data_IF_295552421650
#
_entry.id   IF_295552421650
#
_cell.length_a   1.000
_cell.length_b   1.000
_cell.length_c   1.000
_cell.angle_alpha   90.00
_cell.angle_beta   90.00
_cell.angle_gamma   90.00
#
_symmetry.space_group_name_H-M   'P 1'
#
loop_
_entity.id
_entity.type
_entity.pdbx_description
1 polymer ?
#
# COMPACT_ATOMS: atom_id res chain seq x y z
N UNK A 1 14.49 -11.08 -2.24
CA UNK A 1 13.54 -11.89 -2.62
C UNK A 1 13.38 -11.50 -3.82
N UNK A 2 12.72 -12.48 -4.92
CA UNK A 2 12.99 -12.06 -6.17
C UNK A 2 11.51 -11.21 -6.74
N UNK A 3 11.73 -10.27 -7.73
CA UNK A 3 10.24 -9.37 -8.44
C UNK A 3 9.11 -10.16 -8.20
N UNK A 4 9.33 -11.22 -9.14
CA UNK A 4 7.90 -12.18 -9.10
C UNK A 4 7.72 -12.57 -8.09
N UNK A 5 8.21 -12.70 -7.31
CA UNK A 5 7.58 -13.52 -6.15
C UNK A 5 6.62 -12.48 -5.03
N UNK A 6 7.23 -11.01 -5.41
CA UNK A 6 6.52 -9.92 -4.73
C UNK A 6 5.37 -9.16 -5.42
N UNK A 7 5.19 -9.71 -7.15
CA UNK A 7 4.37 -9.65 -7.68
C UNK A 7 2.70 -10.86 -7.66
N UNK A 8 3.66 -11.81 -7.51
CA UNK A 8 2.67 -12.90 -6.88
C UNK A 8 1.41 -12.58 -5.54
N UNK A 9 1.91 -11.87 -4.71
CA UNK A 9 1.42 -11.34 -3.86
C UNK A 9 0.18 -10.29 -3.50
N UNK A 10 0.30 -9.73 -5.02
CA UNK A 10 -0.90 -9.18 -5.19
C UNK A 10 -1.84 -9.65 -6.26
N UNK A 11 -1.65 -10.98 -6.24
CA UNK A 11 -2.55 -11.71 -7.01
C UNK A 11 -3.80 -11.55 -6.82
N UNK A 12 -5.25 -11.26 -7.16
CA UNK A 12 -5.98 -10.89 -6.77
C UNK A 12 -6.63 -9.34 -6.39
N UNK A 13 -5.86 -8.71 -6.44
CA UNK A 13 -6.22 -7.39 -5.94
C UNK A 13 -6.72 -6.46 -7.13
N UNK A 14 -6.79 -5.49 -7.01
CA UNK A 14 -7.78 -4.75 -7.72
C UNK A 14 -7.03 -4.54 -9.24
N UNK A 15 -7.40 -4.54 -10.55
CA UNK A 15 -6.51 -4.00 -11.93
C UNK A 15 -5.76 -2.99 -11.74
N UNK A 16 -4.55 -3.30 -12.62
CA UNK A 16 -3.05 -2.54 -12.27
C UNK A 16 -2.33 -2.13 -11.02
N UNK A 17 -3.16 -3.35 -9.89
CA UNK A 17 -1.62 -3.22 -8.88
C UNK A 17 -0.83 -4.23 -9.36
N UNK A 18 -0.32 -5.01 -9.72
CA UNK A 18 0.69 -5.68 -10.55
C UNK A 18 1.61 -4.83 -11.20
N UNK A 19 1.38 -4.14 -11.97
CA UNK A 19 1.75 -3.09 -12.66
C UNK A 19 1.97 -1.54 -11.76
N UNK A 20 1.40 -1.32 -10.94
CA UNK A 20 1.78 -0.54 -9.84
C UNK A 20 3.00 -1.08 -8.87
N UNK A 21 2.92 -2.18 -8.46
CA UNK A 21 4.18 -2.80 -8.16
C UNK A 21 5.08 -2.76 -8.87
N UNK A 22 5.46 -3.51 -9.61
CA UNK A 22 6.16 -3.69 -10.64
C UNK A 22 6.97 -2.20 -10.91
N UNK A 23 6.21 -1.43 -11.58
CA UNK A 23 6.97 0.19 -11.98
C UNK A 23 7.09 0.77 -10.51
N UNK A 24 6.99 0.68 -9.38
CA UNK A 24 7.27 0.91 -8.14
C UNK A 24 8.68 0.03 -7.66
N UNK A 25 8.76 -1.18 -8.09
CA UNK A 25 10.12 -1.70 -7.72
C UNK A 25 11.13 -1.56 -9.02
N UNK A 26 11.25 -1.22 -9.89
CA UNK A 26 11.82 -0.99 -11.00
C UNK A 26 12.54 0.89 -10.89
N UNK A 27 11.24 1.74 -10.82
CA UNK A 27 11.35 2.87 -11.15
C UNK A 27 11.45 3.64 -9.38
N UNK A 28 11.08 3.41 -8.37
CA UNK A 28 10.79 4.04 -7.04
C UNK A 28 10.59 4.94 -7.34
N UNK A 29 9.39 5.43 -8.15
CA UNK A 29 8.40 5.93 -8.19
C UNK A 29 7.08 6.51 -7.01
N UNK A 30 7.29 7.36 -6.58
CA UNK A 30 6.29 7.78 -5.52
C UNK A 30 4.38 7.81 -5.59
N UNK A 31 4.39 8.42 -7.11
CA UNK A 31 3.04 8.04 -7.95
C UNK A 31 2.56 6.20 -8.00
N UNK A 32 3.64 5.54 -8.35
CA UNK A 32 3.49 4.36 -8.73
C UNK A 32 2.70 3.60 -6.92
N UNK A 33 3.28 3.95 -5.74
CA UNK A 33 3.48 3.24 -4.79
C UNK A 33 1.62 3.86 -4.65
N UNK A 34 1.38 4.81 -4.38
CA UNK A 34 0.15 5.50 -4.08
C UNK A 34 -0.61 5.25 -5.19
N UNK A 35 -0.78 4.64 -5.98
CA UNK A 35 -1.73 3.84 -6.63
C UNK A 35 -1.93 2.26 -6.30
N UNK A 36 -0.88 1.66 -6.20
CA UNK A 36 -0.43 0.07 -5.36
C UNK A 36 -1.30 0.52 -3.75
N UNK A 37 -0.90 1.36 -2.85
CA UNK A 37 -1.25 1.73 -1.58
C UNK A 37 -3.13 1.73 -2.17
N UNK A 38 -3.53 2.85 -2.88
CA UNK A 38 -5.15 2.48 -3.29
C UNK A 38 -5.98 1.36 -3.50
N UNK A 39 -5.07 0.25 -4.37
CA UNK A 39 -5.77 -0.68 -4.40
C UNK A 39 -5.22 -1.68 -3.38
N UNK A 40 -4.94 -1.76 -2.35
CA UNK A 40 -4.22 -2.55 -1.16
C UNK A 40 -5.45 -2.19 -0.49
N UNK A 41 -6.00 -0.96 -0.57
CA UNK A 41 -7.21 -0.41 0.75
C UNK A 41 -8.52 -0.85 0.43
N UNK A 42 -8.87 -0.63 -0.84
CA UNK A 42 -9.49 -1.11 -1.68
C UNK A 42 -9.73 -2.34 -1.42
N UNK A 43 -8.98 -3.48 -1.44
CA UNK A 43 -8.77 -4.68 -1.49
C UNK A 43 -8.93 -5.47 0.31
N UNK A 44 -8.63 -4.89 0.84
CA UNK A 44 -8.84 -4.74 2.49
C UNK A 44 -10.06 -4.57 3.04
N UNK A 45 -10.48 -3.34 2.34
CA UNK A 45 -11.70 -2.74 2.95
C UNK A 45 -13.03 -3.42 3.05
N UNK A 46 -13.99 -3.30 4.29
CA UNK A 46 -15.14 -4.26 4.45
C UNK A 46 -15.75 -3.86 3.43
N UNK A 47 -17.35 -4.98 3.30
CA UNK A 47 -17.86 -4.72 1.80
C UNK A 47 -18.91 -3.91 2.57
N UNK A 48 -19.07 -3.12 3.30
CA UNK A 48 -19.85 -2.24 4.06
C UNK A 48 -19.26 -0.78 3.73
N UNK A 49 -18.30 -0.41 3.25
CA UNK A 49 -17.33 0.52 2.47
C UNK A 49 -17.87 0.44 1.25
N UNK A 50 -18.72 1.81 0.91
CA UNK A 50 -19.09 2.00 0.01
C UNK A 50 -17.58 2.53 -1.62
N UNK A 51 -16.18 2.59 -0.80
CA UNK A 51 -15.05 2.55 -1.46
C UNK A 51 -14.70 1.41 -1.43
N UNK A 52 -15.42 -0.05 -1.28
CA UNK A 52 -14.98 -1.05 -1.70
C UNK A 52 -15.68 -1.30 -3.35
N UNK A 53 -17.41 -0.95 -3.02
CA UNK A 53 -17.53 -1.59 -4.26
C UNK A 53 -18.17 -0.56 -5.47
N UNK A 54 -18.20 0.88 -5.20
CA UNK A 54 -17.52 1.75 -6.38
C UNK A 54 -16.48 2.32 -6.38
N UNK A 55 -15.63 1.84 -7.41
CA UNK A 55 -14.14 2.02 -8.29
C UNK A 55 -14.57 3.28 -8.32
N UNK A 56 -15.71 4.45 -9.00
CA UNK A 56 -15.77 5.87 -9.44
C UNK A 56 -15.68 6.85 -8.42
N UNK A 57 -15.77 6.43 -7.03
CA UNK A 57 -14.87 6.66 -5.76
C UNK A 57 -13.92 7.79 -5.50
N UNK A 58 -13.04 8.53 -5.88
CA UNK A 58 -11.72 8.72 -5.35
C UNK A 58 -11.51 8.75 -4.05
N UNK A 59 -10.24 7.61 -3.74
CA UNK A 59 -10.13 7.86 -2.29
C UNK A 59 -8.25 9.01 -2.45
N UNK A 60 -8.52 10.23 -1.71
CA UNK A 60 -7.60 11.12 -1.36
C UNK A 60 -6.61 11.13 -0.84
N UNK A 61 -5.38 11.55 -0.53
CA UNK A 61 -4.95 11.60 0.83
C UNK A 61 -5.14 12.16 2.03
N UNK A 62 -6.41 13.30 1.95
CA UNK A 62 -6.87 14.09 2.90
C UNK A 62 -7.85 13.22 4.02
N UNK A 63 -8.37 12.24 3.41
CA UNK A 63 -9.52 10.96 3.88
C UNK A 63 -9.07 10.72 5.13
N UNK A 64 -9.53 10.46 6.18
CA UNK A 64 -9.15 9.89 7.03
C UNK A 64 -9.41 8.02 7.31
N UNK A 65 -8.48 6.96 7.66
CA UNK A 65 -9.07 5.70 6.72
C UNK A 65 -10.05 4.85 7.97
N UNK A 66 -10.07 4.94 8.78
CA UNK A 66 -11.30 4.99 9.66
C UNK A 66 -13.04 5.38 9.37
N UNK A 67 -12.67 6.80 9.42
CA UNK A 67 -14.17 7.92 9.66
C UNK A 67 -14.49 8.02 8.06
N UNK A 68 -13.69 8.15 7.32
CA UNK A 68 -14.15 9.19 5.50
C UNK A 68 -14.02 7.48 4.84
N UNK A 69 -13.05 6.32 5.45
CA UNK A 69 -13.02 5.03 3.74
C UNK A 69 -13.70 4.16 4.46
N UNK A 70 -14.09 3.85 6.00
CA UNK A 70 -14.66 3.06 6.77
C UNK A 70 -13.84 1.60 6.64
N UNK A 71 -12.42 2.17 6.97
CA UNK A 71 -11.72 0.47 7.17
C UNK A 71 -11.74 0.52 8.91
N UNK A 72 -11.92 -0.47 8.87
CA UNK A 72 -11.66 -1.57 10.48
C UNK A 72 -10.50 -1.82 10.99
N UNK A 73 -10.16 -2.04 12.37
CA UNK A 73 -9.07 -2.37 12.89
C UNK A 73 -8.41 -3.66 12.18
N UNK A 74 -9.23 -4.61 12.21
CA UNK A 74 -9.44 -5.87 11.38
C UNK A 74 -8.19 -5.82 10.02
N UNK A 75 -9.31 -4.95 8.88
CA UNK A 75 -8.50 -4.52 7.80
C UNK A 75 -7.03 -3.91 7.83
N UNK A 76 -7.27 -2.92 8.61
CA UNK A 76 -5.87 -2.10 8.97
C UNK A 76 -4.94 -3.24 9.18
N UNK A 77 -5.00 -4.00 10.37
CA UNK A 77 -3.76 -5.36 10.35
C UNK A 77 -3.69 -6.14 9.18
N UNK A 78 -4.61 -6.60 8.48
CA UNK A 78 -4.66 -7.06 7.29
C UNK A 78 -3.66 -6.33 6.17
N UNK A 79 -3.75 -5.38 5.97
CA UNK A 79 -3.24 -3.99 5.22
C UNK A 79 -1.83 -3.90 5.50
N UNK A 80 -1.61 -4.14 6.81
CA UNK A 80 0.19 -3.73 7.35
C UNK A 80 0.46 -4.63 7.36
N UNK A 81 -0.11 -6.29 7.42
CA UNK A 81 0.22 -7.58 7.27
C UNK A 81 0.86 -7.89 5.58
N UNK A 82 0.00 -7.46 4.64
CA UNK A 82 -0.07 -7.38 3.31
C UNK A 82 1.94 -6.47 3.52
N UNK A 83 1.40 -5.30 3.58
CA UNK A 83 3.35 -4.42 3.48
C UNK A 83 3.79 -4.93 3.74
N UNK A 84 4.65 -5.25 5.18
CA UNK A 84 5.15 -6.44 5.60
C UNK A 84 5.67 -7.35 4.66
N UNK A 85 4.62 -8.34 4.63
CA UNK A 85 4.88 -9.57 3.47
C UNK A 85 5.53 -9.23 2.11
N UNK A 86 4.73 -8.03 1.00
CA UNK A 86 5.16 -7.69 0.28
C UNK A 86 6.48 -6.84 0.11
N UNK A 87 7.15 -6.25 1.30
CA UNK A 87 8.35 -5.58 1.36
C UNK A 87 9.17 -5.68 2.31
N UNK A 88 8.85 -7.00 2.59
CA UNK A 88 9.87 -7.58 3.76
C UNK A 88 10.56 -6.74 5.16
N UNK A 89 9.45 -5.85 5.29
CA UNK A 89 9.41 -4.62 6.19
C UNK A 89 8.86 -5.51 7.80
N UNK A 90 9.22 -5.06 8.89
CA UNK A 90 8.59 -5.25 10.29
C UNK A 90 7.90 -3.46 10.59
N UNK A 91 7.19 -3.83 10.74
CA UNK A 91 6.32 -2.55 11.02
C UNK A 91 5.44 -2.41 12.61
N UNK A 92 6.16 -1.59 13.53
CA UNK A 92 5.46 -1.72 15.14
C UNK A 92 4.09 -1.35 15.17
N UNK A 93 3.26 -1.51 16.40
CA UNK A 93 2.34 -1.53 16.23
C UNK A 93 2.16 0.45 17.11
N UNK A 94 3.13 0.72 17.32
CA UNK A 94 2.81 2.04 17.84
C UNK A 94 2.92 3.11 16.51
N UNK A 95 3.50 2.60 15.36
CA UNK A 95 3.59 3.11 13.88
C UNK A 95 2.52 3.32 13.19
N UNK A 96 1.59 1.79 13.80
CA UNK A 96 0.39 1.57 13.11
C UNK A 96 -0.69 2.91 13.59
N UNK A 97 -0.49 3.09 14.84
CA UNK A 97 -1.35 4.16 15.64
C UNK A 97 -1.18 5.84 15.21
N UNK A 98 -0.20 5.55 14.58
CA UNK A 98 0.18 7.00 14.24
C UNK A 98 -0.44 7.41 12.54
N UNK A 99 -0.89 6.18 11.92
CA UNK A 99 -1.49 6.17 10.60
C UNK A 99 -2.73 6.60 10.43
N UNK A 100 -3.30 8.06 10.39
CA UNK A 100 -4.99 8.31 10.62
C UNK A 100 -5.62 8.70 9.19
N UNK A 101 -4.55 8.80 8.01
CA UNK A 101 -5.12 9.70 6.99
C UNK A 101 -4.54 8.46 6.02
N UNK A 102 -5.34 8.58 4.55
CA UNK A 102 -4.88 8.18 3.59
C UNK A 102 -3.06 8.47 3.44
N UNK A 103 -2.49 9.80 2.73
CA UNK A 103 -1.56 10.26 2.99
C UNK A 103 -0.79 9.86 3.91
N UNK A 104 -0.83 9.61 5.36
CA UNK A 104 -0.06 9.57 5.98
C UNK A 104 0.52 7.96 5.30
N UNK A 105 0.02 7.36 5.23
CA UNK A 105 0.01 5.56 4.75
C UNK A 105 0.62 5.75 3.65
N UNK A 106 0.67 6.26 2.66
CA UNK A 106 1.60 6.40 1.31
C UNK A 106 2.65 7.01 2.48
N UNK A 107 2.91 7.94 2.91
CA UNK A 107 4.18 8.56 3.28
C UNK A 107 4.66 7.35 4.16
N UNK A 108 3.62 6.74 5.11
CA UNK A 108 4.65 5.50 5.87
C UNK A 108 4.91 4.65 4.91
N UNK A 109 4.62 4.59 3.90
CA UNK A 109 5.09 3.10 2.71
C UNK A 109 5.98 3.56 2.11
N UNK A 110 6.38 5.01 1.46
CA UNK A 110 7.19 5.61 0.88
C UNK A 110 8.50 5.38 2.04
N UNK A 111 8.61 6.14 3.30
CA UNK A 111 9.50 5.80 4.50
C UNK A 111 10.16 4.56 4.35
N UNK A 112 9.32 3.44 4.34
CA UNK A 112 9.76 2.23 4.60
C UNK A 112 10.28 1.60 3.53
N UNK A 113 10.07 2.02 2.45
CA UNK A 113 10.35 1.20 1.40
C UNK A 113 11.56 2.03 0.44
N UNK A 114 11.43 3.29 0.43
CA UNK A 114 12.31 4.58 -0.39
C UNK A 114 14.12 4.21 0.19
N UNK A 115 14.06 3.80 1.34
CA UNK A 115 15.49 3.67 1.37
C UNK A 115 15.69 1.95 0.74
N UNK A 116 15.08 1.11 1.07
CA UNK A 116 15.68 -0.40 0.20
C UNK A 116 15.68 -0.19 -1.25
N UNK A 117 14.69 0.57 -1.91
CA UNK A 117 15.20 0.90 -3.16
C UNK A 117 15.91 1.80 -3.73
N UNK A 118 16.08 2.74 -2.93
CA UNK A 118 16.91 3.94 -3.57
C UNK A 118 18.99 3.04 -2.98
N UNK A 119 18.87 2.20 -2.04
CA UNK A 119 20.18 1.46 -1.95
C UNK A 119 20.46 0.89 -2.97
N UNK A 120 19.56 -0.17 -3.56
CA UNK A 120 19.45 -1.08 -4.50
C UNK A 120 19.62 -0.07 -6.15
N UNK A 121 19.26 0.16 -6.37
CA UNK A 121 19.15 1.09 -7.42
C UNK A 121 20.84 2.05 -7.45
N UNK A 122 21.10 2.29 -6.39
CA UNK A 122 22.50 2.47 -6.50
C UNK A 122 24.08 1.70 -6.68
N UNK A 123 23.72 0.59 -6.98
CA UNK A 123 24.40 -1.03 -6.78
C UNK A 123 24.66 -1.03 -8.42
N UNK A 124 24.04 -0.10 -9.32
CA UNK A 124 24.67 -0.26 -10.81
C UNK A 124 25.17 1.07 -11.48
N UNK A 125 26.31 0.91 -11.05
CA UNK A 125 27.44 1.80 -11.92
C UNK A 125 28.63 0.76 -11.86
#
# INVERSE_FOLDING_TARGET
MSIEAQLDKVNGFPEGSREALQEYLETGKREALDRLVVHAIRHYLPSTSQYKTDHSLAITPDMQIVADVGMDSLSMMELVFFMEDVFDVQIEATEMQEIKTIGQLMDFADNRLGPKLKASASGAA
#
